data_IF_249613536282
#
_entry.id   IF_249613536282
#
_cell.length_a   1.000
_cell.length_b   1.000
_cell.length_c   1.000
_cell.angle_alpha   90.00
_cell.angle_beta   90.00
_cell.angle_gamma   90.00
#
_symmetry.space_group_name_H-M   'P 1'
#
loop_
_entity.id
_entity.type
_entity.pdbx_description
1 polymer ?
#
# COMPACT_ATOMS: atom_id res chain seq x y z
N UNK A 1 -3.11 -19.55 33.19
CA UNK A 1 -4.04 -18.65 33.68
C UNK A 1 -4.40 -17.81 33.32
N UNK A 2 -5.87 -17.70 33.57
CA UNK A 2 -6.56 -16.89 32.83
C UNK A 2 -6.76 -15.58 32.61
N UNK A 3 -6.04 -15.48 31.36
CA UNK A 3 -5.91 -13.89 31.21
C UNK A 3 -7.86 -12.97 31.02
N UNK A 4 -7.81 -12.55 32.30
CA UNK A 4 -9.41 -11.71 32.34
C UNK A 4 -9.18 -10.43 31.39
N UNK A 5 -9.56 -11.05 30.43
CA UNK A 5 -10.64 -9.60 29.07
C UNK A 5 -10.56 -8.73 30.33
N UNK A 6 -10.56 -7.63 30.09
CA UNK A 6 -10.35 -6.21 30.33
C UNK A 6 -11.75 -6.26 29.48
N UNK A 7 -12.60 -5.18 30.18
CA UNK A 7 -13.58 -4.90 29.12
C UNK A 7 -13.85 -4.15 28.24
N UNK A 8 -13.81 -4.30 26.83
CA UNK A 8 -14.16 -3.99 25.43
C UNK A 8 -15.20 -2.25 26.21
N UNK A 9 -14.47 -1.46 25.86
CA UNK A 9 -14.78 0.82 26.03
C UNK A 9 -16.62 0.59 25.68
N UNK A 10 -17.11 1.09 26.84
CA UNK A 10 -18.72 0.78 26.72
C UNK A 10 -19.49 1.78 25.35
N UNK A 11 -18.33 2.61 24.78
CA UNK A 11 -17.98 3.36 23.22
C UNK A 11 -18.04 2.47 21.98
N UNK A 12 -18.43 2.30 20.78
CA UNK A 12 -18.32 2.11 20.18
C UNK A 12 -16.58 2.46 19.49
N UNK A 13 -15.64 1.13 18.72
CA UNK A 13 -14.73 1.61 18.55
C UNK A 13 -14.30 2.54 17.35
N UNK A 14 -15.40 2.96 16.70
CA UNK A 14 -15.75 3.66 15.06
C UNK A 14 -16.46 5.11 16.12
N UNK A 15 -15.70 6.11 15.58
CA UNK A 15 -16.56 7.61 15.77
C UNK A 15 -17.68 7.42 14.73
N UNK A 16 -18.05 8.63 14.71
CA UNK A 16 -19.76 9.39 14.09
C UNK A 16 -19.25 9.09 12.38
N UNK A 17 -18.12 9.76 12.26
CA UNK A 17 -17.94 9.59 10.31
C UNK A 17 -18.03 8.34 10.00
N UNK A 18 -17.39 7.36 10.33
CA UNK A 18 -17.24 6.04 9.91
C UNK A 18 -18.52 4.81 10.06
N UNK A 19 -18.99 5.15 11.00
CA UNK A 19 -20.51 4.77 11.28
C UNK A 19 -21.42 5.49 10.85
N UNK A 20 -21.49 6.41 10.17
CA UNK A 20 -22.42 7.43 9.24
C UNK A 20 -22.05 6.14 7.54
N UNK A 21 -20.81 6.51 7.11
CA UNK A 21 -20.37 5.50 5.97
C UNK A 21 -20.99 3.99 5.87
N UNK A 22 -20.32 3.52 6.76
CA UNK A 22 -21.07 2.02 7.07
C UNK A 22 -22.75 1.90 6.96
N UNK A 23 -23.87 2.79 7.88
CA UNK A 23 -24.93 3.00 7.48
C UNK A 23 -24.89 3.07 6.33
N UNK A 24 -24.44 4.18 5.52
CA UNK A 24 -24.88 4.33 3.98
C UNK A 24 -24.76 3.38 3.33
N UNK A 25 -23.87 2.12 3.38
CA UNK A 25 -23.30 1.02 2.90
C UNK A 25 -23.97 -0.49 3.16
N UNK A 26 -24.95 -0.10 4.14
CA UNK A 26 -25.56 -1.32 4.41
C UNK A 26 -24.80 -2.03 5.57
N UNK A 27 -23.34 -1.87 6.00
CA UNK A 27 -22.63 -3.05 6.50
C UNK A 27 -22.06 -2.78 8.20
N UNK A 28 -23.13 -1.71 8.86
CA UNK A 28 -23.31 -1.83 10.37
C UNK A 28 -22.99 -3.01 11.51
N UNK A 29 -22.76 -4.24 10.72
CA UNK A 29 -22.34 -4.99 11.29
C UNK A 29 -20.67 -5.70 11.82
N UNK A 30 -20.13 -4.42 10.99
CA UNK A 30 -18.77 -4.74 11.24
C UNK A 30 -18.38 -4.56 12.41
N UNK A 31 -19.48 -3.61 13.63
CA UNK A 31 -19.23 -3.37 14.59
C UNK A 31 -19.02 -4.65 15.61
N UNK A 32 -19.57 -5.71 15.29
CA UNK A 32 -19.82 -6.39 16.50
C UNK A 32 -18.56 -7.10 16.17
N UNK A 33 -17.60 -7.21 15.17
CA UNK A 33 -16.29 -8.17 14.75
C UNK A 33 -15.17 -6.71 15.28
N UNK A 34 -15.09 -5.73 15.01
CA UNK A 34 -14.64 -4.51 15.48
C UNK A 34 -13.97 -4.41 17.05
N UNK A 35 -15.25 -4.74 17.63
CA UNK A 35 -15.20 -4.73 18.85
C UNK A 35 -14.30 -5.75 19.95
N UNK A 36 -14.32 -6.71 19.09
CA UNK A 36 -13.40 -7.58 19.29
C UNK A 36 -12.12 -7.67 18.60
N UNK A 37 -11.49 -6.83 18.37
CA UNK A 37 -10.04 -6.98 17.37
C UNK A 37 -9.51 -5.28 17.81
N UNK A 38 -9.76 -4.27 17.69
CA UNK A 38 -9.58 -3.16 18.13
C UNK A 38 -9.37 -2.67 19.67
N UNK A 39 -8.11 -3.35 19.46
CA UNK A 39 -7.97 -2.93 20.94
C UNK A 39 -7.06 -1.09 21.83
N UNK A 40 -7.19 -1.19 22.81
CA UNK A 40 -6.65 -0.35 23.51
C UNK A 40 -4.79 -0.33 23.97
N UNK A 41 -4.34 -1.30 23.28
CA UNK A 41 -3.04 -1.71 23.67
C UNK A 41 -2.81 -2.95 22.66
N UNK A 42 -1.25 -2.91 22.19
CA UNK A 42 -0.50 -3.83 21.08
C UNK A 42 -0.41 -4.93 21.90
N UNK A 43 -1.15 -6.15 21.44
CA UNK A 43 -1.09 -7.29 21.77
C UNK A 43 0.58 -8.17 21.16
N UNK A 44 0.94 -9.32 21.77
CA UNK A 44 2.59 -9.01 21.88
C UNK A 44 2.80 -9.30 20.20
N UNK A 45 2.05 -10.26 19.38
CA UNK A 45 2.40 -10.14 18.01
C UNK A 45 2.58 -8.99 17.21
N UNK A 46 1.45 -7.65 17.46
CA UNK A 46 1.91 -6.48 17.43
C UNK A 46 3.05 -5.70 17.86
N UNK A 47 3.23 -5.87 18.87
CA UNK A 47 4.32 -5.46 19.00
C UNK A 47 5.94 -6.01 18.58
N UNK A 48 6.05 -7.45 18.43
CA UNK A 48 6.84 -8.12 17.57
C UNK A 48 7.21 -7.67 16.24
N UNK A 49 6.16 -7.03 15.51
CA UNK A 49 5.67 -6.93 14.02
C UNK A 49 6.18 -4.79 14.22
N UNK A 50 5.86 -4.42 14.82
CA UNK A 50 6.39 -2.98 15.10
C UNK A 50 7.82 -2.73 15.40
N UNK A 51 8.05 -3.77 16.07
CA UNK A 51 9.79 -3.62 16.69
C UNK A 51 10.79 -4.11 15.72
N UNK A 52 10.08 -4.67 14.26
CA UNK A 52 10.76 -5.38 13.64
C UNK A 52 10.69 -4.51 12.58
N UNK A 53 9.82 -3.88 12.24
CA UNK A 53 10.02 -2.84 11.20
C UNK A 53 11.44 -2.06 10.71
N UNK A 54 11.93 -1.53 9.58
CA UNK A 54 12.76 -1.24 8.78
C UNK A 54 12.37 0.31 9.09
N UNK A 55 10.99 1.10 8.83
CA UNK A 55 10.14 1.95 9.02
C UNK A 55 9.17 2.23 9.57
N UNK A 56 8.73 3.41 9.80
CA UNK A 56 7.26 3.64 10.46
C UNK A 56 6.45 4.48 9.53
N UNK A 57 4.92 4.32 9.15
CA UNK A 57 4.53 5.44 8.52
C UNK A 57 3.80 6.23 9.67
N UNK A 58 4.14 7.49 9.64
CA UNK A 58 3.62 8.49 10.85
C UNK A 58 2.57 9.39 10.65
N UNK A 59 1.00 9.34 10.74
CA UNK A 59 0.43 10.40 10.10
C UNK A 59 0.35 11.75 11.57
N UNK A 60 0.46 12.71 10.86
CA UNK A 60 -0.12 13.99 12.26
C UNK A 60 -0.16 15.33 11.35
N UNK A 61 -0.96 16.67 12.41
CA UNK A 61 -1.10 17.58 12.21
C UNK A 61 0.15 18.56 12.37
N UNK A 62 0.31 19.61 11.12
CA UNK A 62 1.05 20.55 11.49
C UNK A 62 0.46 21.82 12.62
N UNK A 63 1.45 22.98 12.66
CA UNK A 63 0.71 23.29 13.15
C UNK A 63 -0.50 24.75 13.01
N UNK A 64 -0.42 24.38 12.12
CA UNK A 64 -1.46 24.97 11.21
C UNK A 64 -2.76 24.19 11.45
N UNK A 65 -2.83 22.69 12.10
CA UNK A 65 -3.41 21.78 12.06
C UNK A 65 -4.24 21.07 11.11
N UNK A 66 -3.14 21.31 9.60
CA UNK A 66 -3.59 20.46 8.55
C UNK A 66 -2.09 18.96 8.76
N UNK A 67 -3.43 17.93 8.12
CA UNK A 67 -2.86 16.44 8.45
C UNK A 67 -1.50 16.15 7.42
N UNK A 68 -0.65 15.89 7.93
CA UNK A 68 0.23 15.22 6.76
C UNK A 68 1.10 14.18 7.19
N UNK A 69 1.83 13.69 6.55
CA UNK A 69 2.15 12.01 6.18
C UNK A 69 3.68 11.54 6.09
N UNK A 70 4.57 11.60 6.90
CA UNK A 70 5.63 11.08 6.70
C UNK A 70 6.01 9.61 6.98
N UNK A 71 7.81 9.32 6.35
CA UNK A 71 8.03 7.88 7.04
C UNK A 71 9.14 8.39 8.53
N UNK A 72 9.70 7.26 8.75
CA UNK A 72 10.68 7.43 10.18
C UNK A 72 11.21 6.13 10.04
N UNK A 73 12.47 6.22 9.48
CA UNK A 73 13.09 5.06 9.21
C UNK A 73 14.55 5.48 10.52
N UNK A 74 15.17 4.38 10.67
CA UNK A 74 16.48 3.90 11.34
C UNK A 74 16.86 2.99 11.45
N UNK A 75 17.44 2.72 12.70
CA UNK A 75 18.80 1.20 12.41
C UNK A 75 17.94 0.10 13.21
N UNK A 76 18.28 -0.72 13.35
CA UNK A 76 17.34 -2.12 13.82
C UNK A 76 17.26 -1.79 15.23
N UNK A 77 16.24 -1.55 15.93
CA UNK A 77 15.58 -1.30 17.28
C UNK A 77 15.52 -0.40 17.15
N UNK A 78 15.20 0.90 16.48
CA UNK A 78 14.98 1.90 16.63
C UNK A 78 13.57 2.29 17.48
N UNK A 79 12.73 1.08 17.12
CA UNK A 79 11.21 1.01 17.61
C UNK A 79 11.46 0.03 18.35
N UNK A 80 10.96 0.56 20.15
CA UNK A 80 11.02 -1.13 20.89
C UNK A 80 9.63 -0.59 21.61
N UNK A 81 8.85 -1.80 22.35
CA UNK A 81 7.80 -1.57 23.27
C UNK A 81 8.29 -2.11 24.55
N UNK A 82 8.15 -1.12 25.63
CA UNK A 82 8.77 -1.33 26.83
C UNK A 82 7.23 -1.96 27.50
N UNK A 83 6.29 -1.78 27.28
CA UNK A 83 5.24 -2.76 27.68
C UNK A 83 3.75 -2.21 26.61
N UNK A 84 2.85 -3.25 26.45
CA UNK A 84 1.96 -3.15 25.55
C UNK A 84 0.96 -1.55 25.11
N UNK A 85 1.13 -0.59 26.21
CA UNK A 85 0.59 0.76 25.95
C UNK A 85 1.44 1.58 25.14
N UNK A 86 2.64 1.40 24.89
CA UNK A 86 3.74 1.77 24.55
C UNK A 86 4.26 1.75 23.54
N UNK A 87 4.63 2.92 22.84
CA UNK A 87 5.92 2.26 21.61
C UNK A 87 7.17 3.12 21.66
N UNK A 88 8.37 3.19 21.75
CA UNK A 88 9.45 3.77 22.22
C UNK A 88 10.12 4.17 20.47
N UNK A 89 10.11 5.23 19.92
CA UNK A 89 11.03 5.38 18.49
C UNK A 89 11.85 6.13 18.64
N UNK A 90 12.86 5.96 18.45
CA UNK A 90 14.00 6.34 18.28
C UNK A 90 14.40 7.11 16.80
N UNK A 91 13.49 7.61 16.54
CA UNK A 91 13.57 8.63 15.25
C UNK A 91 12.51 9.64 14.69
N UNK A 92 13.23 10.55 13.78
CA UNK A 92 12.18 12.06 13.72
C UNK A 92 12.29 12.10 12.56
N UNK A 93 10.92 12.92 12.38
CA UNK A 93 10.92 13.46 10.79
C UNK A 93 12.42 14.19 10.44
N UNK A 94 12.69 14.08 8.77
CA UNK A 94 13.89 14.37 8.55
C UNK A 94 13.69 16.36 8.42
N UNK A 95 14.91 16.88 8.70
CA UNK A 95 15.18 18.25 8.95
C UNK A 95 14.62 18.92 7.07
N UNK A 96 13.21 19.73 7.53
CA UNK A 96 12.36 20.37 6.65
C UNK A 96 11.23 19.94 6.30
N UNK A 97 11.05 18.50 6.76
CA UNK A 97 9.77 17.11 6.47
C UNK A 97 8.46 18.57 7.40
N UNK A 98 7.15 18.47 6.67
CA UNK A 98 6.53 19.49 7.16
C UNK A 98 5.86 19.30 8.67
N UNK A 99 6.04 17.75 9.28
CA UNK A 99 5.99 17.21 10.41
C UNK A 99 7.32 17.43 11.19
N UNK A 100 8.23 17.83 10.72
CA UNK A 100 10.11 18.29 11.50
C UNK A 100 9.13 18.78 13.11
N UNK A 101 8.69 19.43 13.23
CA UNK A 101 7.92 20.09 14.64
C UNK A 101 6.95 19.59 15.31
N UNK A 102 5.89 18.75 14.79
CA UNK A 102 4.87 18.54 14.98
C UNK A 102 4.70 17.80 16.55
N UNK A 103 5.92 16.34 16.42
CA UNK A 103 5.46 15.33 17.50
C UNK A 103 6.48 15.56 18.64
N UNK A 104 5.10 16.61 19.40
CA UNK A 104 5.38 17.50 21.03
C UNK A 104 4.44 16.41 21.68
N UNK A 105 4.48 16.83 22.85
CA UNK A 105 3.42 15.91 23.92
C UNK A 105 2.00 16.32 23.85
N UNK A 106 1.34 15.27 23.57
CA UNK A 106 -0.21 15.31 23.59
C UNK A 106 -0.50 15.52 21.56
N UNK A 107 -0.06 15.06 21.33
CA UNK A 107 -0.22 15.59 19.31
C UNK A 107 -0.73 14.06 19.49
N UNK A 108 -1.79 14.18 18.39
CA UNK A 108 -2.11 12.55 17.93
C UNK A 108 -1.54 12.30 16.87
N UNK A 109 -1.25 11.16 16.68
CA UNK A 109 -0.23 10.35 16.02
C UNK A 109 -1.39 8.76 15.57
N UNK A 110 -1.53 9.03 13.96
CA UNK A 110 -1.61 7.46 13.60
C UNK A 110 -0.25 6.50 12.94
N UNK A 111 -0.14 5.58 13.18
CA UNK A 111 1.18 4.80 13.00
C UNK A 111 0.86 3.52 12.40
N UNK A 112 1.10 3.28 11.09
CA UNK A 112 1.55 2.20 10.00
C UNK A 112 2.07 1.87 10.29
N UNK A 113 2.41 0.36 10.62
CA UNK A 113 3.49 -0.31 11.00
C UNK A 113 3.07 -1.55 9.16
N UNK A 114 4.04 -1.59 8.21
CA UNK A 114 3.65 -2.55 7.09
C UNK A 114 5.14 -3.19 6.29
N UNK A 115 4.51 -4.14 6.31
CA UNK A 115 6.20 -5.30 5.69
C UNK A 115 5.68 -5.27 4.61
N UNK A 116 6.45 -4.87 3.34
CA UNK A 116 5.77 -5.02 1.59
C UNK A 116 5.98 -6.48 1.61
N UNK A 117 7.28 -6.97 2.21
CA UNK A 117 7.75 -8.11 1.46
C UNK A 117 6.95 -9.40 1.70
N UNK A 118 6.21 -9.52 2.96
CA UNK A 118 4.96 -10.50 3.53
C UNK A 118 3.37 -9.92 3.50
N UNK A 119 3.25 -8.62 3.06
CA UNK A 119 2.30 -8.19 2.63
C UNK A 119 1.61 -7.85 3.95
N UNK A 120 2.27 -7.69 5.03
CA UNK A 120 1.56 -7.54 6.06
C UNK A 120 1.48 -6.34 6.98
N UNK A 121 -0.23 -5.58 7.50
CA UNK A 121 0.33 -4.31 7.98
C UNK A 121 -0.31 -4.06 9.17
N UNK A 122 -0.34 -3.26 10.42
CA UNK A 122 -0.52 -3.31 11.44
C UNK A 122 -1.14 -1.71 11.77
N UNK A 123 -2.07 -1.80 12.34
CA UNK A 123 -1.86 0.06 12.38
C UNK A 123 -2.52 0.08 13.88
N UNK A 124 -1.99 1.43 14.68
CA UNK A 124 -1.53 2.20 16.08
C UNK A 124 -1.93 3.66 16.10
N UNK A 125 -2.96 3.92 16.28
CA UNK A 125 -3.38 4.89 16.87
C UNK A 125 -3.34 5.55 18.30
N UNK A 126 -2.61 6.82 18.61
CA UNK A 126 -2.50 7.19 19.95
C UNK A 126 -1.83 8.65 19.79
N UNK A 127 -1.15 8.78 20.50
CA UNK A 127 -0.80 10.42 21.44
C UNK A 127 0.83 10.16 21.86
N UNK A 128 1.13 11.45 21.45
CA UNK A 128 2.60 11.31 22.07
C UNK A 128 2.99 12.08 23.67
N UNK A 129 2.95 10.81 24.06
CA UNK A 129 3.34 10.90 25.90
C UNK A 129 4.53 11.69 25.81
N UNK A 130 5.67 11.53 25.49
CA UNK A 130 6.59 12.42 25.50
C UNK A 130 7.56 12.43 24.51
N UNK A 131 8.48 13.66 24.33
CA UNK A 131 9.13 13.37 23.20
C UNK A 131 10.62 14.38 23.45
N UNK A 132 11.66 13.36 23.75
CA UNK A 132 12.90 13.89 24.44
C UNK A 132 14.22 13.61 23.56
N UNK A 133 15.19 14.53 23.00
CA UNK A 133 16.32 14.11 21.84
C UNK A 133 15.52 13.61 21.30
N UNK A 134 16.19 12.44 20.71
CA UNK A 134 15.65 11.88 19.14
C UNK A 134 14.93 11.27 19.89
N UNK A 135 14.29 10.83 20.57
CA UNK A 135 13.29 9.84 20.86
C UNK A 135 11.78 10.41 21.42
N UNK A 136 10.68 9.70 20.58
CA UNK A 136 9.51 9.67 21.04
C UNK A 136 8.79 8.76 21.89
N UNK A 137 8.43 8.41 22.87
CA UNK A 137 7.25 7.62 23.38
C UNK A 137 5.97 8.15 22.80
N UNK A 138 5.64 7.00 22.56
CA UNK A 138 4.34 7.09 21.65
C UNK A 138 3.15 5.94 22.47
N UNK A 139 2.10 6.41 23.01
CA UNK A 139 1.13 6.34 23.75
C UNK A 139 -0.10 5.27 22.91
N UNK A 140 -0.15 3.93 23.03
CA UNK A 140 -1.45 3.71 22.25
C UNK A 140 -2.69 3.76 22.62
N UNK A 141 -3.94 4.25 21.82
CA UNK A 141 -4.83 4.41 21.96
C UNK A 141 -5.52 3.51 21.38
N UNK A 142 -5.53 2.82 20.22
CA UNK A 142 -5.93 1.83 19.56
C UNK A 142 -4.82 1.22 18.58
N UNK A 143 -4.99 -0.26 18.80
CA UNK A 143 -4.40 -1.36 18.25
C UNK A 143 -4.81 -1.99 17.03
N UNK A 144 -4.71 -2.21 15.67
CA UNK A 144 -5.50 -3.89 15.10
C UNK A 144 -4.62 -3.91 13.75
N UNK A 145 -4.92 -5.10 13.32
CA UNK A 145 -4.64 -5.42 11.93
C UNK A 145 -5.32 -5.23 10.56
N UNK A 146 -4.97 -4.89 9.63
CA UNK A 146 -5.65 -4.51 8.26
C UNK A 146 -5.20 -5.41 7.45
N UNK A 147 -6.50 -5.78 6.30
CA UNK A 147 -6.30 -7.21 4.92
C UNK A 147 -5.21 -6.36 4.48
N UNK A 148 -4.13 -7.44 3.51
CA UNK A 148 -3.27 -7.25 3.52
C UNK A 148 -3.32 -7.01 1.55
N UNK A 149 -4.74 -6.46 1.56
CA UNK A 149 -5.24 -6.03 -0.16
C UNK A 149 -3.83 -5.07 -0.61
N UNK A 150 -4.16 -5.01 -2.02
CA UNK A 150 -3.21 -3.78 -2.45
C UNK A 150 -1.77 -3.17 -2.08
N UNK A 151 -1.29 -4.47 -1.40
CA UNK A 151 0.14 -4.21 -1.02
C UNK A 151 1.10 -5.09 -2.38
N UNK A 152 1.64 -4.16 -2.43
CA UNK A 152 2.79 -5.07 -3.87
C UNK A 152 4.34 -5.36 -3.02
N UNK A 153 4.61 -6.51 -3.28
CA UNK A 153 5.46 -7.45 -2.47
C UNK A 153 6.86 -6.31 -3.21
N UNK A 154 7.94 -6.22 -1.99
CA UNK A 154 9.56 -5.46 -2.14
C UNK A 154 10.47 -5.88 -1.35
N UNK A 155 11.58 -6.21 -2.11
CA UNK A 155 12.48 -6.22 -1.12
C UNK A 155 12.77 -5.37 -1.18
N UNK A 156 13.96 -4.95 0.51
CA UNK A 156 14.34 -3.54 0.50
C UNK A 156 15.65 -3.59 1.20
N UNK A 157 16.91 -2.78 0.66
CA UNK A 157 17.81 -2.91 1.50
C UNK A 157 18.16 -1.34 2.14
N UNK A 158 19.10 -1.28 2.91
CA UNK A 158 19.52 0.18 3.30
C UNK A 158 20.73 0.62 2.74
N UNK A 159 20.58 1.77 2.66
CA UNK A 159 22.21 2.78 2.04
C UNK A 159 22.87 3.98 3.47
N UNK A 160 23.90 3.67 3.42
CA UNK A 160 24.58 4.07 4.61
C UNK A 160 24.74 5.82 3.96
N UNK A 161 25.03 6.06 2.90
CA UNK A 161 25.03 7.66 2.00
C UNK A 161 23.69 7.85 1.71
N UNK A 162 23.68 9.34 2.39
CA UNK A 162 22.38 9.62 1.64
C UNK A 162 23.25 11.62 1.19
N UNK A 163 22.87 11.38 -0.30
CA UNK A 163 23.37 12.85 -0.84
C UNK A 163 22.92 13.74 -0.45
N UNK A 164 23.70 15.07 0.45
CA UNK A 164 22.76 16.48 1.22
C UNK A 164 21.82 16.97 -0.12
N UNK A 165 20.76 16.92 0.32
CA UNK A 165 19.67 17.66 -0.43
C UNK A 165 18.55 18.67 0.62
N UNK A 166 18.38 19.63 -0.37
CA UNK A 166 17.36 20.52 0.05
C UNK A 166 16.32 20.18 -0.08
N UNK A 167 15.52 20.37 0.96
CA UNK A 167 13.97 20.36 0.85
C UNK A 167 13.43 21.90 -0.17
N UNK A 168 12.46 20.57 -0.90
CA UNK A 168 12.09 21.91 -2.15
C UNK A 168 10.35 21.82 -1.71
N UNK A 169 9.66 23.18 -1.76
CA UNK A 169 8.36 23.64 -1.48
C UNK A 169 7.37 24.17 -2.59
N UNK A 170 6.13 23.84 -2.95
CA UNK A 170 5.34 24.41 -3.71
C UNK A 170 3.77 24.17 -2.94
N UNK A 171 3.30 24.65 -4.66
CA UNK A 171 2.07 24.65 -4.29
C UNK A 171 0.97 24.06 -5.48
N UNK A 172 1.82 23.61 -5.58
CA UNK A 172 1.49 22.88 -7.43
C UNK A 172 2.58 22.01 -8.18
N UNK A 173 2.40 20.74 -8.13
CA UNK A 173 3.06 19.73 -8.94
C UNK A 173 3.96 20.23 -10.05
N UNK A 174 5.12 19.64 -9.91
CA UNK A 174 6.39 19.95 -11.25
C UNK A 174 5.59 18.90 -12.26
N UNK A 175 6.51 18.98 -13.12
CA UNK A 175 5.66 18.09 -14.17
C UNK A 175 6.75 16.66 -14.17
N UNK A 176 7.91 16.37 -13.01
CA UNK A 176 8.40 15.36 -12.76
C UNK A 176 7.71 14.84 -11.27
N UNK A 177 7.59 15.34 -10.66
CA UNK A 177 6.13 15.13 -9.91
C UNK A 177 5.30 14.08 -10.26
N UNK A 178 4.55 14.77 -11.21
CA UNK A 178 3.12 14.27 -11.56
C UNK A 178 3.57 12.83 -11.93
N UNK A 179 4.80 13.08 -12.64
CA UNK A 179 5.04 11.68 -13.32
C UNK A 179 5.65 10.37 -12.45
N UNK A 180 6.08 10.66 -11.46
CA UNK A 180 6.40 10.00 -10.06
C UNK A 180 4.95 9.52 -9.64
N UNK A 181 3.98 10.21 -9.29
CA UNK A 181 2.90 10.22 -8.68
C UNK A 181 2.25 8.91 -9.74
N UNK A 182 2.00 9.43 -11.09
CA UNK A 182 1.35 8.80 -12.00
C UNK A 182 2.13 6.77 -11.99
N UNK A 183 3.19 6.93 -11.79
CA UNK A 183 4.07 5.83 -12.09
C UNK A 183 3.94 5.28 -10.57
N UNK A 184 3.79 5.70 -9.52
CA UNK A 184 3.23 5.13 -8.15
C UNK A 184 2.47 3.78 -8.26
N UNK A 185 2.20 2.64 -7.51
CA UNK A 185 1.33 2.00 -7.57
C UNK A 185 1.56 1.55 -5.68
N UNK A 186 1.45 3.13 -5.35
CA UNK A 186 1.81 3.20 -3.45
C UNK A 186 2.13 4.13 -3.23
N UNK A 187 0.48 4.68 -2.68
CA UNK A 187 1.33 5.76 -1.14
C UNK A 187 0.24 5.79 -0.65
N UNK A 188 0.73 6.70 0.75
CA UNK A 188 0.31 6.82 1.91
C UNK A 188 -0.59 7.76 2.31
N UNK A 189 -1.95 7.78 3.16
CA UNK A 189 -2.15 8.85 3.53
C UNK A 189 -2.94 9.24 4.90
N UNK A 190 -2.63 10.63 5.32
CA UNK A 190 -3.03 10.86 6.54
C UNK A 190 -4.37 11.22 5.88
N UNK A 191 -5.31 10.99 7.35
CA UNK A 191 -6.57 11.30 8.04
C UNK A 191 -6.80 11.73 9.61
N UNK A 192 -7.74 12.37 9.60
CA UNK A 192 -8.02 12.02 11.26
C UNK A 192 -9.47 13.17 11.50
N UNK A 193 -9.89 12.69 12.58
CA UNK A 193 -10.46 13.62 13.04
C UNK A 193 -10.79 13.94 15.12
N UNK A 194 -10.76 14.81 15.48
CA UNK A 194 -11.02 15.31 16.75
C UNK A 194 -11.93 15.81 16.84
N UNK A 195 -13.16 14.93 17.54
CA UNK A 195 -14.54 16.06 18.34
C UNK A 195 -13.75 16.23 19.68
N UNK A 196 -15.19 16.66 20.33
CA UNK A 196 -15.54 16.87 21.20
C UNK A 196 -15.17 15.72 22.58
N UNK A 197 -14.34 16.21 23.95
CA UNK A 197 -14.33 14.84 24.79
C UNK A 197 -12.99 14.03 24.38
N UNK A 198 -12.67 13.27 25.08
CA UNK A 198 -12.16 12.01 25.01
C UNK A 198 -12.85 10.64 24.61
N UNK A 199 -12.29 10.42 23.12
CA UNK A 199 -12.89 9.09 22.50
C UNK A 199 -11.62 8.42 21.93
N UNK A 200 -11.25 7.14 22.29
CA UNK A 200 -9.83 6.32 21.48
C UNK A 200 -9.85 6.49 20.09
N UNK A 201 -11.67 6.77 19.65
CA UNK A 201 -11.41 6.30 18.17
C UNK A 201 -10.89 7.64 17.48
N UNK A 202 -10.63 8.74 18.70
CA UNK A 202 -10.82 10.10 18.03
C UNK A 202 -9.07 10.28 17.70
N UNK A 203 -8.21 10.98 16.68
CA UNK A 203 -6.90 11.35 16.56
C UNK A 203 -6.86 11.50 14.96
N UNK A 204 -5.00 10.55 14.90
CA UNK A 204 -4.69 10.76 13.68
C UNK A 204 -4.81 9.39 12.95
N UNK A 205 -4.78 9.20 11.75
CA UNK A 205 -4.66 7.33 11.21
C UNK A 205 -3.44 7.95 10.10
N UNK A 206 -2.92 6.55 9.85
CA UNK A 206 -1.74 6.81 8.41
C UNK A 206 -2.28 5.43 8.04
N UNK A 207 -2.79 5.93 6.86
CA UNK A 207 -3.10 3.90 5.96
C UNK A 207 -2.32 4.04 4.43
N UNK A 208 -2.25 3.22 3.87
CA UNK A 208 -1.74 2.55 2.83
C UNK A 208 -2.66 2.24 2.00
N UNK A 209 -2.64 3.36 0.55
CA UNK A 209 -3.30 3.34 -0.50
C UNK A 209 -2.55 2.92 -1.89
N UNK A 210 -2.73 1.45 -2.38
CA UNK A 210 -1.95 0.79 -3.11
C UNK A 210 -3.19 0.58 -4.68
N UNK A 211 -2.76 0.16 -5.98
CA UNK A 211 -3.16 0.14 -7.07
C UNK A 211 -2.05 -0.38 -8.41
N UNK A 212 -3.00 -0.09 -9.43
CA UNK A 212 -2.00 -0.54 -10.70
C UNK A 212 -1.46 0.80 -10.42
N UNK A 213 -0.03 0.86 -11.62
CA UNK A 213 0.63 2.20 -11.65
C UNK A 213 -0.55 2.91 -12.48
N UNK A 214 -0.38 4.27 -12.42
CA UNK A 214 -1.24 5.32 -12.89
C UNK A 214 -3.11 5.47 -12.14
N UNK A 215 -2.88 4.51 -10.90
CA UNK A 215 -4.17 4.33 -10.35
C UNK A 215 -4.23 5.92 -9.41
N UNK A 216 -3.31 6.56 -9.25
CA UNK A 216 -3.47 8.29 -9.04
C UNK A 216 -3.32 9.03 -10.26
N UNK A 217 -4.38 9.95 -10.76
CA UNK A 217 -4.59 10.73 -11.73
C UNK A 217 -4.37 12.05 -11.31
N UNK A 218 -3.20 12.91 -11.89
CA UNK A 218 -3.02 14.24 -11.40
C UNK A 218 -3.75 14.85 -12.58
N UNK A 219 -4.09 16.13 -12.23
CA UNK A 219 -4.90 17.48 -13.31
C UNK A 219 -4.12 18.46 -12.90
N UNK A 220 -3.63 19.65 -13.40
CA UNK A 220 -3.35 20.72 -13.82
C UNK A 220 -2.24 21.24 -12.65
N UNK A 221 -1.74 20.09 -11.69
CA UNK A 221 -0.62 19.93 -11.19
C UNK A 221 -1.36 20.03 -9.22
N UNK A 222 -2.46 20.36 -9.50
CA UNK A 222 -2.56 20.89 -8.25
C UNK A 222 -3.95 20.06 -7.74
N UNK A 223 -4.43 19.05 -8.64
CA UNK A 223 -5.39 17.54 -8.08
C UNK A 223 -5.04 16.75 -8.72
N UNK A 224 -5.33 15.57 -7.48
CA UNK A 224 -4.57 14.09 -7.29
C UNK A 224 -6.32 13.66 -7.23
N UNK A 225 -6.39 12.65 -7.64
CA UNK A 225 -7.47 11.79 -7.72
C UNK A 225 -7.38 9.97 -7.82
N UNK A 226 -7.84 9.35 -6.41
CA UNK A 226 -7.81 8.07 -6.53
C UNK A 226 -8.75 7.24 -6.23
N UNK A 227 -9.38 5.78 -6.82
CA UNK A 227 -10.01 5.08 -6.36
C UNK A 227 -10.05 4.58 -5.15
N UNK A 228 -11.02 4.56 -4.42
CA UNK A 228 -10.72 3.37 -3.32
C UNK A 228 -11.87 2.48 -3.46
N UNK A 229 -10.98 1.14 -3.22
CA UNK A 229 -11.19 -0.35 -3.28
C UNK A 229 -12.12 -0.73 -2.04
N UNK A 230 -12.85 -1.85 -2.25
CA UNK A 230 -13.12 -2.39 -0.74
C UNK A 230 -12.22 -3.26 -0.40
N UNK A 231 -12.30 -3.13 1.23
CA UNK A 231 -11.48 -3.31 1.96
C UNK A 231 -11.95 -3.95 3.18
N UNK A 232 -12.04 -3.53 4.93
CA UNK A 232 -12.38 -4.52 6.07
C UNK A 232 -13.99 -3.93 6.60
N UNK A 233 -14.41 -3.07 5.90
CA UNK A 233 -15.64 -1.96 5.95
C UNK A 233 -15.51 -1.15 7.39
N UNK A 234 -14.43 -1.33 7.63
CA UNK A 234 -13.96 -0.09 8.86
C UNK A 234 -14.19 1.12 8.51
N UNK A 235 -13.32 1.74 7.37
CA UNK A 235 -13.58 3.02 6.75
C UNK A 235 -13.31 3.98 7.61
N UNK A 236 -12.13 3.55 8.14
CA UNK A 236 -11.01 4.65 9.02
C UNK A 236 -11.07 5.81 8.38
N UNK A 237 -10.39 6.31 7.07
CA UNK A 237 -9.91 6.77 6.46
C UNK A 237 -11.36 7.59 5.91
N UNK A 238 -12.13 6.97 5.06
CA UNK A 238 -13.54 7.92 4.54
C UNK A 238 -14.27 8.19 5.33
N UNK A 239 -14.72 7.71 6.82
CA UNK A 239 -14.78 8.31 7.93
C UNK A 239 -14.24 9.60 8.19
N UNK A 240 -12.96 9.64 8.70
CA UNK A 240 -12.45 10.38 8.69
C UNK A 240 -12.48 11.79 7.95
N UNK A 241 -12.41 11.64 6.79
CA UNK A 241 -12.76 12.86 5.39
C UNK A 241 -14.12 13.09 5.48
N UNK A 242 -14.96 12.09 6.06
CA UNK A 242 -16.80 12.84 5.92
C UNK A 242 -16.51 13.64 6.92
N UNK A 243 -15.58 13.99 8.12
CA UNK A 243 -15.85 14.48 9.03
C UNK A 243 -14.84 16.07 8.95
N UNK A 244 -14.01 15.63 8.54
CA UNK A 244 -12.70 16.45 8.29
C UNK A 244 -12.50 16.29 6.73
N UNK A 245 -12.55 17.08 6.38
CA UNK A 245 -11.74 17.09 4.67
C UNK A 245 -10.47 17.06 4.29
N UNK A 246 -9.73 17.63 5.19
CA UNK A 246 -8.48 18.14 5.13
C UNK A 246 -7.36 16.09 5.36
N UNK A 247 -6.75 15.96 4.54
CA UNK A 247 -5.77 14.81 4.02
C UNK A 247 -4.59 15.34 3.64
N UNK A 248 -3.64 14.66 4.07
CA UNK A 248 -1.88 14.61 3.76
C UNK A 248 -1.63 13.26 2.76
N UNK A 249 -1.04 13.29 1.86
CA UNK A 249 -0.71 12.31 1.52
C UNK A 249 1.06 12.39 1.32
N UNK A 250 1.66 11.03 1.25
CA UNK A 250 3.33 10.75 1.05
C UNK A 250 3.29 9.89 0.22
N UNK A 251 3.91 10.38 -1.00
CA UNK A 251 4.64 9.08 -2.25
C UNK A 251 6.03 8.77 -1.98
N UNK A 252 6.72 8.17 -1.94
CA UNK A 252 7.78 7.10 -1.90
C UNK A 252 8.24 7.05 -2.95
N UNK A 253 9.63 7.77 -3.24
CA UNK A 253 10.83 7.04 -4.35
C UNK A 253 11.72 6.23 -4.03
N UNK A 254 10.93 4.69 -4.38
CA UNK A 254 11.58 3.75 -3.82
C UNK A 254 13.25 3.71 -4.19
N UNK A 255 13.94 4.29 -5.15
CA UNK A 255 14.77 4.20 -5.87
C UNK A 255 15.85 5.23 -5.31
N UNK A 256 15.10 6.25 -5.46
CA UNK A 256 16.44 7.75 -4.94
C UNK A 256 15.95 8.15 -3.13
N UNK A 257 14.91 7.33 -2.56
CA UNK A 257 14.77 7.68 -1.03
C UNK A 257 13.84 8.53 -0.90
N UNK A 258 13.56 9.06 -1.84
CA UNK A 258 13.16 11.01 -1.66
C UNK A 258 11.69 10.48 -1.27
N UNK A 259 11.00 11.36 -0.89
CA UNK A 259 9.46 11.80 -0.03
C UNK A 259 8.94 12.87 -0.80
N UNK A 260 7.72 12.81 -1.27
CA UNK A 260 6.94 13.87 -1.12
C UNK A 260 5.73 14.16 -0.54
N UNK A 261 5.59 14.75 0.10
CA UNK A 261 4.68 14.93 1.07
C UNK A 261 3.66 16.03 0.35
N UNK A 262 2.33 15.55 0.41
CA UNK A 262 1.48 16.53 0.00
C UNK A 262 0.26 16.56 0.96
N UNK A 263 -0.11 18.19 1.10
CA UNK A 263 -1.51 17.98 2.13
C UNK A 263 -2.93 18.95 1.43
N UNK A 264 -4.02 18.35 1.67
CA UNK A 264 -4.95 20.08 1.24
C UNK A 264 -6.46 19.05 1.31
N UNK A 265 -7.45 19.53 0.59
CA UNK A 265 -8.59 19.31 0.95
C UNK A 265 -9.30 18.36 -0.16
N UNK A 266 -10.32 17.25 0.46
CA UNK A 266 -10.63 16.49 -0.33
C UNK A 266 -11.86 16.44 -0.80
N UNK A 267 -13.00 15.83 -1.89
CA UNK A 267 -14.05 15.13 -2.01
C UNK A 267 -14.17 13.65 -1.73
N UNK A 268 -15.47 13.31 -1.74
CA UNK A 268 -15.75 11.96 -2.58
C UNK A 268 -16.58 12.04 -3.16
N UNK A 269 -16.40 11.48 -4.13
CA UNK A 269 -17.64 11.39 -5.46
C UNK A 269 -18.05 9.65 -5.02
N UNK A 270 -18.74 9.46 -4.58
CA UNK A 270 -19.72 8.63 -4.54
C UNK A 270 -20.45 7.48 -5.06
N UNK A 271 -20.51 8.13 -6.21
CA UNK A 271 -21.45 7.58 -7.75
C UNK A 271 -20.64 8.23 -8.87
N UNK A 272 -19.37 7.90 -9.23
CA UNK A 272 -18.44 8.92 -10.17
C UNK A 272 -18.86 8.25 -11.71
N UNK A 273 -19.06 8.75 -12.39
CA UNK A 273 -19.44 8.25 -13.76
C UNK A 273 -17.53 8.03 -13.82
N UNK A 274 -16.65 7.76 -13.69
CA UNK A 274 -15.08 7.60 -13.79
C UNK A 274 -15.02 6.22 -13.29
N UNK A 275 -15.74 5.29 -12.34
CA UNK A 275 -15.70 4.40 -11.99
C UNK A 275 -15.31 3.34 -12.89
N UNK A 276 -15.69 3.16 -14.27
CA UNK A 276 -15.60 2.17 -15.23
C UNK A 276 -14.14 1.95 -15.47
N UNK A 277 -13.00 3.19 -15.73
CA UNK A 277 -11.82 3.35 -15.05
C UNK A 277 -11.40 2.16 -14.58
N UNK A 278 -12.10 2.26 -13.36
CA UNK A 278 -11.25 1.57 -11.96
C UNK A 278 -12.11 0.55 -11.71
N UNK A 279 -12.14 -0.99 -12.04
CA UNK A 279 -12.72 -2.21 -12.18
C UNK A 279 -13.13 -2.34 -10.44
N UNK A 280 -13.67 -2.48 -9.71
CA UNK A 280 -14.10 -2.75 -8.42
C UNK A 280 -13.66 -1.99 -7.21
N UNK A 281 -13.71 -0.32 -8.03
CA UNK A 281 -13.69 0.85 -7.44
C UNK A 281 -14.81 0.87 -6.73
N UNK A 282 -15.26 1.70 -5.64
CA UNK A 282 -16.42 1.74 -4.81
C UNK A 282 -17.06 3.28 -4.81
N UNK A 283 -15.77 4.30 -5.00
CA UNK A 283 -16.28 5.63 -4.82
C UNK A 283 -14.72 5.82 -5.65
N UNK A 284 -14.57 7.40 -6.02
CA UNK A 284 -13.60 8.12 -6.18
C UNK A 284 -13.32 9.25 -4.58
N UNK A 285 -11.72 9.37 -4.78
CA UNK A 285 -11.50 10.29 -3.77
C UNK A 285 -10.75 11.85 -4.38
N UNK A 286 -11.16 12.91 -4.17
CA UNK A 286 -9.64 13.74 -5.07
C UNK A 286 -9.46 14.73 -3.99
N UNK A 287 -8.37 15.00 -4.07
CA UNK A 287 -7.05 15.98 -3.45
C UNK A 287 -7.00 17.45 -3.79
N UNK A 288 -7.62 18.29 -4.02
CA UNK A 288 -7.26 19.72 -3.73
C UNK A 288 -6.01 19.86 -2.89
N UNK A 289 -4.71 19.80 -3.75
CA UNK A 289 -3.75 20.21 -3.68
C UNK A 289 -3.08 21.53 -2.70
N UNK A 290 -3.14 22.10 -1.58
CA UNK A 290 -2.62 23.14 -1.19
C UNK A 290 -1.09 22.93 -0.90
N UNK A 291 -0.55 22.54 -0.04
CA UNK A 291 1.11 22.61 -0.14
C UNK A 291 1.30 21.48 -0.12
N UNK A 292 3.02 21.49 -0.56
CA UNK A 292 3.93 20.08 -1.25
C UNK A 292 4.94 20.74 -0.75
N UNK A 293 5.82 18.95 0.13
CA UNK A 293 7.54 19.49 0.84
C UNK A 293 7.56 18.07 -0.14
N UNK A 294 8.67 18.35 -0.84
CA UNK A 294 9.75 17.05 -1.70
C UNK A 294 11.10 16.65 -0.64
N UNK A 295 11.52 16.34 0.47
CA UNK A 295 12.85 15.49 0.62
C UNK A 295 13.39 14.99 -0.15
N UNK A 296 14.59 15.09 -0.85
CA UNK A 296 15.53 14.48 -1.96
C UNK A 296 16.24 13.39 -0.93
N UNK A 297 16.22 12.09 -0.77
CA UNK A 297 16.99 11.34 -0.64
C UNK A 297 17.17 11.01 1.10
N UNK A 298 15.46 11.36 1.40
CA UNK A 298 15.34 11.74 3.04
C UNK A 298 15.83 10.24 3.83
N UNK A 299 14.95 9.26 3.05
CA UNK A 299 15.40 7.65 4.20
C UNK A 299 16.23 7.15 3.24
N UNK A 300 17.16 6.40 4.78
CA UNK A 300 18.34 5.45 4.62
C UNK A 300 17.32 4.09 2.83
N UNK A 301 16.20 4.07 2.99
CA UNK A 301 16.05 2.97 2.86
C UNK A 301 15.69 2.79 1.21
N UNK A 302 15.89 1.64 0.50
CA UNK A 302 16.04 1.55 -1.07
C UNK A 302 14.90 0.42 -1.14
N UNK A 303 14.08 0.51 -1.93
CA UNK A 303 13.28 -0.91 -2.21
C UNK A 303 13.75 -1.16 -3.80
N UNK A 304 14.38 -2.60 -4.07
CA UNK A 304 14.12 -3.93 -5.02
C UNK A 304 13.02 -2.90 -6.21
N UNK A 305 13.34 -2.88 -7.33
CA UNK A 305 12.66 -3.09 -8.52
C UNK A 305 12.31 -4.27 -7.93
N UNK A 306 10.82 -4.58 -8.58
CA UNK A 306 9.86 -5.52 -8.73
C UNK A 306 10.54 -6.66 -8.74
N UNK A 307 11.48 -7.46 -9.00
CA UNK A 307 12.37 -8.43 -9.17
C UNK A 307 11.99 -9.81 -8.72
N UNK A 308 10.97 -9.84 -7.60
CA UNK A 308 10.30 -11.12 -7.03
C UNK A 308 8.74 -10.60 -6.50
N UNK A 309 8.32 -9.79 -7.28
CA UNK A 309 7.24 -9.26 -6.87
C UNK A 309 6.27 -9.57 -7.52
N UNK A 310 4.61 -10.14 -7.33
CA UNK A 310 3.93 -10.24 -8.17
C UNK A 310 3.13 -9.04 -9.12
N UNK A 311 3.34 -9.24 -10.56
CA UNK A 311 2.88 -8.23 -11.43
C UNK A 311 1.03 -8.92 -12.06
N UNK A 312 0.47 -7.89 -12.16
CA UNK A 312 -0.88 -8.56 -12.64
C UNK A 312 -0.58 -7.74 -14.01
N UNK A 313 -1.31 -9.37 -14.70
CA UNK A 313 -0.80 -9.42 -16.50
C UNK A 313 -2.74 -9.70 -17.17
N UNK A 314 -3.01 -8.75 -18.51
CA UNK A 314 -3.71 -9.40 -19.10
C UNK A 314 -3.57 -9.77 -20.36
N UNK A 315 -4.72 -10.67 -20.04
CA UNK A 315 -4.78 -11.65 -21.69
C UNK A 315 -5.15 -11.02 -22.76
N UNK A 316 -4.49 -10.89 -23.99
CA UNK A 316 -4.67 -10.18 -24.89
C UNK A 316 -4.98 -10.65 -26.39
N UNK A 317 -4.81 -11.98 -26.23
CA UNK A 317 -4.79 -12.70 -26.96
C UNK A 317 -5.02 -14.79 -26.64
N UNK A 318 -5.61 -15.21 -27.38
CA UNK A 318 -5.94 -16.97 -26.99
C UNK A 318 -6.22 -17.41 -28.18
N UNK A 319 -4.79 -17.86 -28.34
CA UNK A 319 -4.50 -19.01 -30.21
C UNK A 319 -4.53 -20.43 -30.10
N UNK A 320 -5.30 -20.59 -30.32
CA UNK A 320 -5.58 -21.98 -30.59
C UNK A 320 -4.00 -22.42 -31.27
N UNK A 321 -2.69 -23.63 -30.74
CA UNK A 321 -1.51 -24.04 -31.61
C UNK A 321 -2.01 -25.77 -32.17
N UNK A 322 -2.88 -26.22 -31.57
CA UNK A 322 -3.04 -27.52 -31.70
C UNK A 322 -4.70 -27.94 -30.82
N UNK A 323 -4.98 -29.44 -31.04
CA UNK A 323 -6.23 -29.66 -30.40
C UNK A 323 -6.29 -29.76 -28.77
N UNK A 324 -5.21 -29.30 -28.73
CA UNK A 324 -4.50 -29.59 -27.25
C UNK A 324 -3.49 -29.08 -26.85
N UNK A 325 -3.47 -27.62 -27.74
CA UNK A 325 -2.33 -26.64 -27.04
C UNK A 325 -2.79 -25.26 -27.19
N UNK A 326 -2.75 -24.47 -26.28
CA UNK A 326 -3.10 -23.11 -26.63
C UNK A 326 -2.04 -22.12 -26.23
N UNK A 327 -2.01 -20.99 -26.84
CA UNK A 327 -1.03 -19.90 -26.51
C UNK A 327 -2.03 -18.79 -26.23
N UNK A 328 -1.39 -18.51 -24.79
CA UNK A 328 -1.97 -17.20 -24.19
C UNK A 328 -1.21 -15.98 -24.14
N UNK A 329 -1.46 -14.90 -25.14
CA UNK A 329 -0.79 -13.61 -24.82
C UNK A 329 -0.67 -13.12 -23.56
N UNK A 330 0.00 -12.09 -23.43
CA UNK A 330 -0.30 -11.22 -22.02
C UNK A 330 0.69 -9.88 -22.55
N UNK A 331 -0.33 -8.69 -22.00
CA UNK A 331 0.91 -7.69 -21.46
C UNK A 331 0.43 -7.34 -20.35
N UNK A 332 1.18 -6.22 -19.81
CA UNK A 332 1.20 -5.36 -18.30
C UNK A 332 0.12 -4.88 -18.19
N UNK A 333 -0.73 -5.56 -17.54
CA UNK A 333 -2.21 -4.65 -17.08
C UNK A 333 -2.19 -3.21 -17.35
N UNK A 334 -1.43 -2.93 -16.25
CA UNK A 334 -0.71 -1.82 -16.10
C UNK A 334 -0.14 -0.95 -17.27
N UNK A 335 0.20 -1.53 -18.66
CA UNK A 335 0.32 -0.68 -19.53
C UNK A 335 2.24 -0.62 -19.72
N UNK A 336 2.83 -0.58 -18.35
CA UNK A 336 4.06 -0.59 -18.34
C UNK A 336 4.89 -1.56 -18.89
N UNK A 337 6.47 -1.07 -19.21
CA UNK A 337 7.06 -2.57 -19.77
C UNK A 337 7.32 -3.89 -19.08
N UNK A 338 7.33 -4.90 -19.66
CA UNK A 338 7.65 -6.46 -19.17
C UNK A 338 8.84 -6.19 -18.90
N UNK A 339 8.96 -7.28 -17.69
CA UNK A 339 11.09 -7.74 -17.32
C UNK A 339 11.06 -8.48 -18.69
N UNK A 340 12.67 -7.88 -18.96
CA UNK A 340 13.40 -9.14 -19.47
C UNK A 340 13.71 -10.49 -19.58
N UNK A 341 13.35 -11.10 -20.28
CA UNK A 341 13.87 -12.34 -20.49
C UNK A 341 14.96 -13.14 -21.11
N UNK A 342 15.22 -14.07 -20.88
CA UNK A 342 16.37 -15.12 -21.84
C UNK A 342 15.85 -16.20 -22.38
N UNK A 343 16.19 -16.43 -23.40
CA UNK A 343 15.46 -17.73 -24.36
C UNK A 343 15.22 -18.77 -23.63
N UNK A 344 14.05 -19.28 -23.64
CA UNK A 344 14.42 -20.86 -22.31
C UNK A 344 13.94 -20.50 -20.72
N UNK A 345 13.92 -19.23 -20.16
CA UNK A 345 13.15 -19.14 -18.76
C UNK A 345 11.52 -19.23 -19.00
N UNK A 346 11.22 -18.94 -17.64
CA UNK A 346 9.57 -19.47 -17.87
C UNK A 346 9.13 -18.38 -16.65
N UNK A 347 7.65 -17.98 -17.30
CA UNK A 347 6.67 -17.39 -16.34
C UNK A 347 6.48 -18.34 -15.51
N UNK A 348 6.28 -17.81 -13.86
CA UNK A 348 5.60 -18.25 -12.84
C UNK A 348 3.99 -17.70 -12.81
N UNK A 349 2.77 -18.09 -12.60
CA UNK A 349 1.53 -17.26 -12.63
C UNK A 349 1.11 -17.94 -11.48
N UNK A 350 -0.40 -17.32 -11.11
CA UNK A 350 -0.57 -17.22 -10.10
C UNK A 350 -2.26 -16.80 -10.53
N UNK A 351 -3.33 -18.16 -9.96
CA UNK A 351 -4.67 -18.33 -10.80
C UNK A 351 -5.09 -18.11 -9.54
N UNK A 352 -6.66 -17.08 -9.46
CA UNK A 352 -7.72 -17.92 -8.56
C UNK A 352 -8.53 -18.34 -9.39
N UNK A 353 -8.67 -19.43 -8.96
CA UNK A 353 -9.55 -20.73 -9.27
C UNK A 353 -10.70 -21.35 -8.32
N UNK A 354 -11.92 -20.44 -8.72
CA UNK A 354 -13.32 -21.05 -8.18
C UNK A 354 -13.22 -22.62 -7.31
N UNK A 355 -13.56 -22.39 -6.00
CA UNK A 355 -13.22 -23.65 -5.28
C UNK A 355 -11.83 -24.03 -4.61
N UNK A 356 -10.58 -22.75 -4.74
CA UNK A 356 -9.60 -23.07 -4.17
C UNK A 356 -9.39 -22.08 -2.79
N UNK A 357 -8.71 -22.04 -1.81
CA UNK A 357 -8.79 -21.22 -0.55
C UNK A 357 -7.47 -19.81 -1.34
N UNK A 358 -6.34 -20.71 -1.69
CA UNK A 358 -5.68 -20.08 -2.08
C UNK A 358 -5.36 -20.07 -3.33
N UNK A 359 -4.38 -19.13 -4.23
CA UNK A 359 -4.27 -19.14 -5.28
C UNK A 359 -3.76 -20.33 -6.43
N UNK A 360 -3.72 -21.20 -7.33
CA UNK A 360 -3.31 -21.83 -7.82
C UNK A 360 -2.01 -21.52 -8.53
N UNK A 361 -0.66 -21.72 -7.95
CA UNK A 361 0.95 -21.58 -8.45
C UNK A 361 1.37 -22.62 -9.45
N UNK A 362 1.61 -21.76 -10.92
CA UNK A 362 2.03 -23.04 -12.02
C UNK A 362 3.38 -22.29 -12.84
N UNK A 363 3.86 -23.17 -13.30
CA UNK A 363 5.09 -22.10 -14.37
C UNK A 363 5.21 -22.60 -15.86
N UNK A 364 5.21 -21.98 -16.44
CA UNK A 364 5.22 -22.26 -17.90
C UNK A 364 6.36 -21.46 -18.90
N UNK A 365 6.81 -22.30 -19.53
CA UNK A 365 7.72 -21.51 -20.31
C UNK A 365 7.08 -20.65 -21.09
N UNK A 366 8.56 -19.06 -21.00
CA UNK A 366 8.30 -18.70 -22.48
C UNK A 366 8.53 -18.69 -23.52
N UNK A 367 7.11 -18.18 -24.44
CA UNK A 367 7.36 -19.17 -25.95
C UNK A 367 7.60 -17.50 -27.07
N UNK A 368 7.47 -16.85 -26.56
CA UNK A 368 7.62 -15.13 -27.38
C UNK A 368 9.26 -15.26 -27.54
N UNK A 369 9.66 -14.49 -28.39
CA UNK A 369 11.07 -13.96 -28.65
C UNK A 369 11.22 -12.39 -27.38
N UNK A 370 12.77 -12.47 -26.64
CA UNK A 370 12.66 -11.65 -25.99
C UNK A 370 12.83 -10.57 -26.75
N UNK A 371 12.64 -9.25 -25.71
CA UNK A 371 12.32 -8.28 -25.97
C UNK A 371 11.17 -7.37 -26.69
N UNK A 372 10.17 -8.37 -26.59
CA UNK A 372 8.79 -8.61 -26.72
C UNK A 372 8.30 -7.53 -26.10
N UNK A 373 6.83 -6.90 -26.47
CA UNK A 373 6.21 -6.17 -25.24
C UNK A 373 5.48 -7.03 -24.77
N UNK A 374 5.26 -8.08 -24.81
CA UNK A 374 4.32 -9.17 -24.48
C UNK A 374 4.77 -10.71 -24.13
N UNK A 375 4.35 -11.12 -23.07
CA UNK A 375 4.63 -12.46 -22.60
C UNK A 375 3.72 -13.77 -23.50
N UNK A 376 4.51 -14.63 -23.95
CA UNK A 376 3.43 -15.56 -24.71
C UNK A 376 3.91 -16.97 -24.04
N UNK A 377 2.69 -17.58 -23.29
CA UNK A 377 3.45 -18.77 -23.01
C UNK A 377 2.16 -19.95 -23.72
N UNK A 378 2.04 -20.97 -24.24
CA UNK A 378 1.59 -22.12 -24.50
C UNK A 378 1.80 -23.16 -23.81
N UNK A 379 0.68 -23.40 -23.64
CA UNK A 379 0.07 -24.16 -22.42
C UNK A 379 -0.79 -25.43 -22.67
N UNK A 380 -0.24 -26.96 -22.73
CA UNK A 380 -1.51 -27.80 -23.10
C UNK A 380 -2.16 -28.26 -22.23
N UNK A 381 -3.48 -28.40 -22.88
CA UNK A 381 -4.48 -29.10 -21.62
C UNK A 381 -4.39 -30.15 -21.32
N UNK A 382 -4.00 -30.74 -19.90
CA UNK A 382 -3.45 -31.63 -19.32
C UNK A 382 -4.88 -32.35 -18.93
N UNK A 383 -5.25 -33.68 -18.84
CA UNK A 383 -6.32 -34.59 -18.58
C UNK A 383 -6.87 -34.54 -17.21
N UNK A 384 -8.22 -33.73 -16.40
CA UNK A 384 -7.92 -33.76 -15.14
C UNK A 384 -7.11 -32.16 -14.47
N UNK A 385 -6.43 -31.57 -15.47
CA UNK A 385 -5.22 -30.51 -14.70
C UNK A 385 -5.99 -29.41 -14.29
N UNK A 386 -6.22 -29.26 -13.41
CA UNK A 386 -7.11 -28.05 -12.70
C UNK A 386 -6.81 -26.75 -13.52
N UNK A 387 -5.65 -26.28 -13.36
CA UNK A 387 -4.94 -25.08 -14.00
C UNK A 387 -4.95 -24.76 -15.32
N UNK A 388 -4.18 -26.18 -16.08
CA UNK A 388 -4.07 -25.96 -17.66
C UNK A 388 -6.03 -26.23 -17.78
N UNK A 389 -7.13 -26.68 -17.83
CA UNK A 389 -8.30 -27.07 -17.74
C UNK A 389 -8.70 -25.29 -17.49
N UNK A 390 -8.47 -24.77 -16.39
CA UNK A 390 -9.07 -23.33 -16.21
C UNK A 390 -8.98 -22.25 -16.99
N UNK A 391 -7.60 -22.36 -17.38
CA UNK A 391 -7.02 -21.20 -18.74
C UNK A 391 -7.34 -22.18 -20.05
N UNK A 392 -7.64 -23.05 -20.46
CA UNK A 392 -8.52 -23.32 -21.47
C UNK A 392 -10.27 -23.07 -21.80
N UNK A 393 -10.91 -23.72 -20.52
CA UNK A 393 -12.27 -23.53 -20.41
C UNK A 393 -12.37 -22.09 -20.27
N UNK A 394 -12.07 -21.60 -19.50
CA UNK A 394 -12.63 -20.22 -18.92
C UNK A 394 -11.73 -18.63 -18.64
N UNK A 395 -10.72 -18.94 -19.08
CA UNK A 395 -9.92 -17.98 -19.36
C UNK A 395 -10.29 -17.13 -20.68
N UNK A 396 -10.76 -16.02 -20.67
CA UNK A 396 -11.22 -15.23 -22.34
C UNK A 396 -9.98 -13.82 -22.28
N UNK A 397 -10.11 -13.32 -23.41
CA UNK A 397 -9.17 -11.89 -23.90
C UNK A 397 -9.95 -10.78 -22.81
N UNK A 398 -9.10 -10.23 -21.87
CA UNK A 398 -9.72 -9.13 -20.65
C UNK A 398 -9.40 -9.76 -19.60
N UNK A 399 -8.99 -11.22 -19.71
CA UNK A 399 -8.93 -11.59 -18.24
C UNK A 399 -7.70 -11.12 -17.57
N UNK A 400 -7.60 -10.68 -16.24
CA UNK A 400 -6.35 -10.94 -15.18
C UNK A 400 -5.63 -11.68 -14.79
N UNK A 401 -4.32 -11.56 -14.84
CA UNK A 401 -4.20 -12.84 -13.82
C UNK A 401 -2.49 -12.51 -13.37
N UNK A 402 -2.49 -12.77 -12.59
CA UNK A 402 -1.25 -12.50 -11.46
C UNK A 402 -0.17 -13.50 -12.03
N UNK A 403 1.75 -12.72 -12.43
CA UNK A 403 2.37 -13.20 -12.50
C UNK A 403 3.61 -12.78 -11.97
N UNK A 404 4.93 -13.43 -11.39
CA UNK A 404 6.52 -13.29 -10.66
C UNK A 404 7.16 -13.03 -12.52
N UNK A 405 8.17 -12.20 -11.45
CA UNK A 405 9.31 -12.35 -12.93
C UNK A 405 9.19 -13.68 -13.49
N UNK A 406 9.71 -13.55 -14.43
CA UNK A 406 11.10 -14.73 -15.57
C UNK A 406 11.79 -15.42 -14.95
N UNK A 407 11.87 -16.47 -14.58
CA UNK A 407 12.90 -16.78 -13.89
C UNK A 407 13.44 -18.31 -14.77
N UNK A 408 14.44 -18.91 -14.00
CA UNK A 408 14.91 -20.21 -14.53
C UNK A 408 16.24 -20.28 -14.84
N UNK A 409 17.17 -21.01 -14.53
CA UNK A 409 18.60 -20.93 -14.98
C UNK A 409 19.09 -22.08 -16.31
N UNK A 410 18.10 -22.51 -17.34
CA UNK A 410 17.71 -23.31 -17.78
C UNK A 410 17.76 -22.37 -19.15
N UNK A 411 18.67 -21.42 -19.64
CA UNK A 411 19.07 -20.67 -20.43
C UNK A 411 20.15 -21.50 -21.95
N UNK A 412 19.68 -21.16 -23.05
CA UNK A 412 20.37 -21.07 -24.30
C UNK A 412 21.78 -19.86 -24.47
N UNK A 413 22.70 -20.90 -24.27
CA UNK A 413 23.87 -20.73 -23.90
C UNK A 413 24.62 -19.78 -25.26
N UNK A 414 24.53 -19.11 -26.01
CA UNK A 414 25.19 -19.19 -27.37
C UNK A 414 26.21 -19.16 -27.52
N UNK A 415 27.53 -20.14 -27.08
CA UNK A 415 28.78 -20.30 -27.27
C UNK A 415 29.26 -21.11 -29.16
N UNK A 416 28.45 -21.43 -29.54
CA UNK A 416 28.34 -21.72 -31.03
C UNK A 416 26.89 -21.83 -31.87
N UNK A 417 26.27 -21.06 -32.40
CA UNK A 417 24.68 -21.29 -32.77
C UNK A 417 25.12 -21.79 -34.06
N UNK A 418 24.42 -22.98 -34.36
CA UNK A 418 24.41 -24.03 -35.57
C UNK A 418 23.41 -22.92 -36.68
N UNK A 419 23.94 -22.30 -37.54
CA UNK A 419 23.24 -21.34 -38.62
C UNK A 419 21.60 -21.47 -38.72
#
# INVERSE_FOLDING_TARGET
MNDRLTNPSEGSPFHAGEQAVQERLGVRDIEDWARKVVRDHLPEQHRTFHTAQPFLVAAARDRQDRPWVTLLDGPDGFVTSPDPGHLVIRSKPSPGDALEQSFTKGADIGILGIELATRRRNRVNGRIAESTGDAITFRVDQAFGNCPQYIRERGWRRVDDRPPASPRRGTALTPDQQAWIETADTFFIASGFRGAGDSPAFGMDASHRGGERGFVRSSNGTRLQFPDYAGNNHYNTIGNLVLDPRAGFLFIDFETGSLLQLTGTTSIDWDAAGLDDFPSARRLVTLDVEEIVELPSATSLRWAADADSVRSLRLVDKIPESDDVTSFVFEARDGGPLAAFEPGQHLPIELAIPGLDEPARRTYSLSSAPGTERYRISVKREPGGLVSGHLHDRIEAGAIIDARHPAGDFMMTCNVCPL
#
